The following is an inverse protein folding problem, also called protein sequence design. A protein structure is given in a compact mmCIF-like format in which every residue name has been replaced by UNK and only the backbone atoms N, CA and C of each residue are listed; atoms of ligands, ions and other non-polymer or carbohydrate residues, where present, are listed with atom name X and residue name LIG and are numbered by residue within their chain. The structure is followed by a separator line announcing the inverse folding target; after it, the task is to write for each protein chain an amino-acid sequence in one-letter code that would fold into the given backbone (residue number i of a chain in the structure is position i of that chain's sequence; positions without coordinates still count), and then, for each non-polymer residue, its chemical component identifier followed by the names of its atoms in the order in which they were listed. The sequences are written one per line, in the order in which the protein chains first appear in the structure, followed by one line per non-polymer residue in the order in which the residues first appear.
data_IF_793193893733
#
_entry.id   IF_793193893733
#
_cell.length_a   1.000
_cell.length_b   1.000
_cell.length_c   1.000
_cell.angle_alpha   90.00
_cell.angle_beta   90.00
_cell.angle_gamma   90.00
#
_symmetry.space_group_name_H-M   'P 1'
#
loop_
_entity.id
_entity.type
_entity.pdbx_description
1 polymer ?
#
# COMPACT_ATOMS: atom_id res chain seq x y z
N UNK A 1 -1.97 -16.96 -6.03
CA UNK A 1 -1.51 -15.95 -6.04
C UNK A 1 -1.92 -14.83 -5.19
N UNK A 2 -1.49 -13.92 -4.26
CA UNK A 2 -1.94 -13.08 -3.62
C UNK A 2 -2.55 -12.18 -3.98
N UNK A 3 -3.30 -11.79 -5.29
CA UNK A 3 -3.35 -10.76 -6.12
C UNK A 3 -4.23 -9.59 -5.20
N UNK A 4 -4.65 -9.59 -4.10
CA UNK A 4 -4.96 -8.50 -3.05
C UNK A 4 -3.96 -7.69 -2.40
N UNK A 5 -3.00 -8.07 -2.76
CA UNK A 5 -1.83 -7.54 -2.30
C UNK A 5 -1.09 -6.36 -3.40
N UNK A 6 -1.79 -6.77 -4.67
CA UNK A 6 -1.54 -5.60 -6.07
C UNK A 6 -3.08 -4.64 -5.97
N UNK A 7 -2.37 -3.42 -5.55
CA UNK A 7 -3.22 -1.98 -6.03
C UNK A 7 -3.40 -1.48 -7.26
N UNK A 8 -4.84 -1.26 -7.53
CA UNK A 8 -5.43 -0.39 -8.53
C UNK A 8 -3.88 0.67 -9.07
N UNK A 9 -3.58 1.22 -8.57
CA UNK A 9 -2.79 2.10 -8.55
C UNK A 9 -1.39 1.94 -8.12
N UNK A 10 -0.65 0.61 -7.94
CA UNK A 10 0.85 0.30 -7.84
C UNK A 10 1.10 0.10 -5.98
N UNK A 11 0.36 0.78 -5.28
CA UNK A 11 0.80 0.87 -3.82
C UNK A 11 0.78 -0.62 -3.59
N UNK A 12 1.80 -1.05 -2.93
CA UNK A 12 1.64 -2.20 -2.25
C UNK A 12 1.01 -2.82 -0.98
N UNK A 13 -0.46 -3.37 -0.97
CA UNK A 13 -1.12 -3.41 0.31
C UNK A 13 -0.75 -4.26 1.79
N UNK A 14 0.54 -5.32 1.40
CA UNK A 14 1.77 -5.98 1.98
C UNK A 14 2.23 -5.00 3.16
N UNK A 15 2.43 -3.48 2.77
CA UNK A 15 3.27 -2.78 3.12
C UNK A 15 2.07 -1.68 3.83
N UNK A 16 1.06 -1.80 3.79
CA UNK A 16 -0.46 -0.48 4.47
C UNK A 16 0.26 -0.93 6.04
N UNK A 17 -0.20 0.00 6.86
CA UNK A 17 -0.26 -0.32 7.97
C UNK A 17 -1.46 -0.68 8.62
N UNK A 18 -2.48 -0.54 7.91
CA UNK A 18 -4.12 -1.16 7.86
C UNK A 18 -4.18 -2.40 8.14
N UNK A 19 -3.56 -2.63 6.83
CA UNK A 19 -3.60 -4.09 6.80
C UNK A 19 -2.61 -5.29 7.00
N UNK A 20 -1.12 -4.71 7.60
CA UNK A 20 -0.31 -5.11 8.41
C UNK A 20 -0.70 -5.00 9.93
N UNK A 21 -1.29 -4.11 10.16
CA UNK A 21 -2.17 -4.27 12.01
C UNK A 21 -3.04 -5.20 12.28
N UNK A 22 -3.85 -5.78 11.05
CA UNK A 22 -4.44 -6.70 11.35
C UNK A 22 -4.09 -7.81 11.26
N UNK A 23 -3.39 -8.38 10.85
CA UNK A 23 -2.55 -9.31 10.42
C UNK A 23 -1.54 -9.96 11.47
N UNK A 24 -0.13 -8.89 11.52
CA UNK A 24 0.48 -8.46 12.86
C UNK A 24 0.21 -8.42 13.99
N UNK A 25 -0.82 -8.18 14.56
CA UNK A 25 -1.24 -8.18 15.96
C UNK A 25 -0.71 -7.28 16.58
N UNK A 26 -0.46 -7.96 17.87
CA UNK A 26 0.20 -7.49 19.20
C UNK A 26 0.08 -5.86 19.07
N UNK A 27 1.08 -4.58 19.81
CA UNK A 27 0.59 -3.46 19.86
C UNK A 27 0.74 -2.94 18.89
N UNK A 28 0.79 -3.14 17.85
CA UNK A 28 1.01 -2.24 16.41
C UNK A 28 -0.66 -1.90 16.55
N UNK A 29 -1.69 -3.49 16.20
CA UNK A 29 -3.05 -3.20 15.91
C UNK A 29 -3.62 -2.09 16.77
N UNK A 30 -3.04 -1.82 18.45
CA UNK A 30 -3.65 -0.91 18.96
C UNK A 30 -3.24 0.13 18.83
N UNK A 31 -1.89 0.50 18.36
CA UNK A 31 -1.39 1.71 17.85
C UNK A 31 -2.47 2.53 16.75
N UNK A 32 -2.72 1.81 15.83
CA UNK A 32 -3.16 1.99 14.57
C UNK A 32 -4.90 2.35 14.98
N UNK A 33 -5.41 1.43 15.87
CA UNK A 33 -6.89 1.35 16.53
C UNK A 33 -6.95 3.37 16.81
N UNK A 34 -5.87 3.61 17.62
CA UNK A 34 -5.81 4.37 18.41
C UNK A 34 -5.55 5.81 17.35
N UNK A 35 -4.46 5.72 16.15
CA UNK A 35 -4.43 6.23 15.58
C UNK A 35 -5.64 6.88 14.25
N UNK A 36 -6.46 5.52 14.47
CA UNK A 36 -8.07 6.01 13.42
C UNK A 36 -8.63 6.22 14.17
N UNK A 37 -8.80 6.31 15.77
CA UNK A 37 -10.25 6.73 16.54
C UNK A 37 -10.77 5.73 16.29
N UNK A 38 -10.36 4.22 16.66
CA UNK A 38 -11.75 3.09 16.37
C UNK A 38 -11.74 2.08 17.07
N UNK A 39 -12.41 1.19 17.52
CA UNK A 39 -12.17 -0.10 17.96
C UNK A 39 -11.48 -0.82 17.55
N UNK A 40 -10.47 -2.05 18.26
CA UNK A 40 -9.67 -2.67 17.16
C UNK A 40 -10.32 -4.04 16.87
N UNK A 41 -11.66 -4.41 16.85
CA UNK A 41 -12.40 -5.07 15.90
C UNK A 41 -12.56 -4.31 14.77
N UNK A 42 -12.09 -3.26 14.17
CA UNK A 42 -12.79 -2.37 13.10
C UNK A 42 -11.77 -2.32 12.30
N UNK A 43 -10.39 -3.06 12.83
CA UNK A 43 -9.31 -2.62 12.20
C UNK A 43 -9.34 -4.22 11.18
N UNK A 44 -9.27 -4.19 10.02
CA UNK A 44 -10.30 -4.91 9.09
C UNK A 44 -10.09 -4.62 7.66
N UNK A 45 -8.91 -4.93 6.73
CA UNK A 45 -8.78 -4.61 5.44
C UNK A 45 -7.71 -5.77 4.52
N UNK A 46 -8.50 -6.45 3.60
CA UNK A 46 -8.49 -7.56 2.63
C UNK A 46 -8.11 -6.74 1.30
N UNK A 47 -7.22 -5.97 1.22
CA UNK A 47 -6.49 -5.52 0.13
C UNK A 47 -7.63 -4.35 -0.87
N UNK A 48 -6.87 -3.62 -1.54
CA UNK A 48 -7.29 -2.91 -2.78
C UNK A 48 -7.94 -3.68 -3.57
N UNK A 49 -8.13 -4.44 -4.54
CA UNK A 49 -9.05 -5.75 -5.25
C UNK A 49 -10.10 -6.23 -4.33
N UNK A 50 -9.87 -6.21 -2.97
CA UNK A 50 -11.13 -6.97 -1.92
C UNK A 50 -12.28 -6.43 -2.41
N UNK A 51 -13.63 -6.90 -2.09
CA UNK A 51 -15.06 -6.22 -2.38
C UNK A 51 -15.14 -5.08 -1.12
N UNK A 52 -15.95 -3.91 -1.60
CA UNK A 52 -15.93 -2.62 -0.66
C UNK A 52 -16.13 -2.44 0.46
N UNK A 53 -16.86 -3.75 1.11
CA UNK A 53 -17.47 -3.91 2.38
C UNK A 53 -16.16 -4.59 3.22
N UNK A 54 -14.84 -4.78 2.48
CA UNK A 54 -13.59 -5.89 2.85
C UNK A 54 -12.65 -4.62 3.11
N UNK A 55 -12.91 -3.42 2.68
CA UNK A 55 -11.70 -2.86 2.23
C UNK A 55 -11.63 -1.66 3.66
N UNK A 56 -10.14 -1.14 4.16
CA UNK A 56 -10.76 -0.16 5.00
C UNK A 56 -11.52 1.23 4.45
N UNK A 57 -11.98 1.81 4.92
CA UNK A 57 -13.06 2.90 5.16
C UNK A 57 -12.14 4.09 4.17
N UNK A 58 -10.95 4.83 4.32
CA UNK A 58 -10.52 5.11 3.28
C UNK A 58 -9.99 4.70 1.82
N UNK A 59 -9.81 3.53 1.78
CA UNK A 59 -9.48 2.90 0.71
C UNK A 59 -10.82 2.80 -0.38
N UNK A 60 -11.65 2.59 0.35
CA UNK A 60 -13.74 3.04 -0.29
C UNK A 60 -13.82 4.04 -0.87
N UNK A 61 -13.13 5.25 0.00
CA UNK A 61 -13.71 6.84 -0.75
C UNK A 61 -11.87 6.95 -1.78
N UNK A 62 -11.18 6.06 -1.98
CA UNK A 62 -9.95 6.13 -2.79
C UNK A 62 -10.69 6.79 -4.19
N UNK A 63 -9.74 7.98 -4.54
CA UNK A 63 -10.13 8.20 -6.23
C UNK A 63 -9.63 7.93 -7.20
N UNK A 64 -8.48 7.17 -7.40
CA UNK A 64 -8.03 6.03 -8.25
C UNK A 64 -9.18 4.90 -8.68
N UNK A 65 -9.90 4.52 -7.44
CA UNK A 65 -10.98 3.60 -7.52
C UNK A 65 -12.20 3.79 -8.29
N UNK A 66 -12.62 5.14 -8.11
CA UNK A 66 -13.80 6.00 -8.55
C UNK A 66 -13.72 6.00 -9.79
N UNK A 67 -12.01 6.67 -10.32
CA UNK A 67 -11.82 7.19 -11.72
C UNK A 67 -11.73 6.03 -12.74
N UNK A 68 -11.07 5.05 -12.30
CA UNK A 68 -10.98 3.52 -12.73
C UNK A 68 -12.38 3.10 -13.16
N UNK A 69 -13.32 2.73 -12.27
CA UNK A 69 -14.57 2.43 -12.43
C UNK A 69 -15.24 3.10 -13.81
N UNK A 70 -15.22 4.67 -13.51
CA UNK A 70 -15.57 5.56 -14.50
C UNK A 70 -15.55 5.10 -15.75
N UNK A 71 -14.01 4.83 -15.95
CA UNK A 71 -13.44 4.47 -17.09
C UNK A 71 -13.30 3.28 -17.96
N UNK A 72 -13.98 2.57 -16.71
CA UNK A 72 -14.16 1.14 -17.48
C UNK A 72 -12.82 0.07 -17.08
N UNK A 73 -11.45 1.20 -16.12
CA UNK A 73 -10.68 0.31 -16.28
C UNK A 73 -10.13 -0.55 -15.39
N UNK A 74 -9.10 -1.12 -15.31
CA UNK A 74 -9.05 -1.86 -13.85
C UNK A 74 -7.65 -1.60 -13.46
N UNK A 75 -6.83 -0.77 -13.67
CA UNK A 75 -5.42 -0.53 -13.38
C UNK A 75 -4.93 1.00 -13.98
N UNK A 76 -4.34 1.93 -13.09
CA UNK A 76 -3.80 3.05 -13.88
C UNK A 76 -3.07 3.21 -14.86
N UNK A 77 -2.11 2.42 -15.28
CA UNK A 77 -1.12 1.89 -16.36
C UNK A 77 -2.33 1.16 -17.69
N UNK A 78 -3.48 1.41 -17.51
CA UNK A 78 -4.62 1.31 -18.84
C UNK A 78 -4.78 2.48 -19.19
N UNK A 79 -4.79 3.87 -18.79
CA UNK A 79 -5.33 4.96 -19.19
C UNK A 79 -4.02 5.85 -19.58
N UNK A 80 -4.62 6.52 -20.52
CA UNK A 80 -3.52 7.04 -21.87
C UNK A 80 -2.47 8.34 -20.67
N UNK A 81 -3.41 9.02 -20.14
CA UNK A 81 -3.19 10.07 -19.83
C UNK A 81 -1.79 9.74 -17.83
N UNK A 82 -1.87 7.96 -17.47
CA UNK A 82 -0.92 7.83 -16.84
C UNK A 82 0.45 7.85 -17.61
N UNK A 83 0.57 7.68 -19.11
CA UNK A 83 2.14 7.76 -19.77
C UNK A 83 2.51 8.69 -20.38
N UNK A 84 1.10 9.65 -20.22
CA UNK A 84 1.64 10.81 -21.01
C UNK A 84 2.07 11.92 -19.99
N UNK A 85 2.10 11.51 -18.60
CA UNK A 85 2.27 11.90 -17.64
C UNK A 85 1.19 13.27 -16.97
N UNK A 86 -0.01 13.42 -17.60
CA UNK A 86 -0.58 14.21 -17.85
C UNK A 86 -2.23 14.07 -16.51
N UNK A 87 -2.18 12.76 -16.04
CA UNK A 87 -2.72 12.35 -14.32
C UNK A 87 -2.74 12.72 -13.44
N UNK A 88 -3.24 14.25 -12.84
CA UNK A 88 -3.17 15.13 -11.87
C UNK A 88 -3.10 14.26 -10.55
N UNK A 89 -4.48 13.35 -11.04
CA UNK A 89 -4.96 12.21 -9.54
C UNK A 89 -3.45 11.59 -9.12
N UNK A 90 -3.37 10.70 -10.57
CA UNK A 90 -2.51 9.87 -10.08
C UNK A 90 -0.92 10.64 -9.94
N UNK A 91 -0.31 11.29 -9.96
CA UNK A 91 0.43 12.24 -9.73
C UNK A 91 0.78 13.01 -8.30
N UNK A 92 -0.37 13.19 -7.36
CA UNK A 92 -0.54 13.70 -6.66
C UNK A 92 -0.42 12.35 -5.11
N UNK A 93 -0.76 10.90 -6.09
CA UNK A 93 -0.84 9.52 -4.80
C UNK A 93 1.03 9.09 -5.19
N UNK A 94 1.40 9.67 -6.66
CA UNK A 94 3.23 9.30 -6.73
C UNK A 94 3.98 10.34 -5.65
N UNK A 95 3.95 12.13 -5.73
CA UNK A 95 4.26 12.44 -4.59
C UNK A 95 3.95 12.03 -3.18
N UNK A 96 3.11 11.41 -2.96
CA UNK A 96 2.49 11.08 -1.47
C UNK A 96 3.18 9.33 -0.96
N UNK A 97 3.56 8.68 -1.99
CA UNK A 97 3.96 7.61 -1.92
C UNK A 97 5.68 7.70 -2.43
N UNK A 98 6.04 8.21 -2.86
CA UNK A 98 7.63 8.50 -3.30
C UNK A 98 8.69 9.18 -1.86
N UNK A 99 7.42 9.97 -0.98
CA UNK A 99 8.17 10.28 0.41
C UNK A 99 7.96 9.16 1.71
N UNK A 100 7.45 7.61 0.86
CA UNK A 100 7.33 6.80 1.54
C UNK A 100 8.04 5.54 1.16
N UNK A 101 9.30 5.69 0.36
CA UNK A 101 10.11 4.53 -0.54
C UNK A 101 9.15 3.71 -1.25
N UNK A 102 7.87 4.50 -1.35
CA UNK A 102 7.49 3.80 -2.94
C UNK A 102 7.25 4.17 -4.07
N UNK A 103 7.60 3.83 -5.01
CA UNK A 103 7.69 4.63 -6.53
C UNK A 103 6.45 3.96 -7.25
N UNK A 104 4.98 3.86 -7.33
CA UNK A 104 3.96 3.67 -7.93
C UNK A 104 4.36 3.55 -9.17
N UNK A 105 4.44 4.49 -9.66
CA UNK A 105 4.56 4.52 -11.20
C UNK A 105 5.69 3.55 -11.64
N UNK A 106 7.01 2.96 -11.32
CA UNK A 106 7.56 2.15 -11.44
C UNK A 106 7.22 0.99 -11.40
N UNK A 107 5.94 0.58 -10.14
CA UNK A 107 5.11 -0.64 -9.71
C UNK A 107 4.35 -1.00 -10.92
N UNK A 108 3.44 0.33 -11.32
CA UNK A 108 2.50 -0.19 -11.88
C UNK A 108 2.90 -0.80 -13.61
N UNK A 109 4.22 -0.23 -13.80
CA UNK A 109 5.01 -0.45 -15.20
C UNK A 109 5.76 -2.17 -14.74
N UNK A 110 6.02 -2.33 -13.63
CA UNK A 110 6.66 -3.75 -13.33
C UNK A 110 5.12 -5.20 -12.91
N UNK A 111 4.06 -4.07 -12.50
CA UNK A 111 2.57 -5.12 -12.44
C UNK A 111 2.82 -5.82 -14.03
N UNK A 112 2.44 -4.65 -15.03
CA UNK A 112 1.42 -4.95 -16.20
C UNK A 112 3.15 -6.21 -16.93
N UNK A 113 4.11 -5.77 -16.59
CA UNK A 113 4.88 -6.96 -17.17
C UNK A 113 5.08 -7.96 -16.49
N UNK A 114 4.97 -7.97 -14.97
CA UNK A 114 5.17 -9.67 -14.62
C UNK A 114 4.26 -9.43 -13.09
N UNK A 115 3.15 -9.35 -12.04
CA UNK A 115 2.71 -8.77 -11.44
C UNK A 115 3.13 -10.20 -9.98
N UNK A 116 3.09 -11.67 -10.38
CA UNK A 116 3.96 -12.25 -9.67
C UNK A 116 5.39 -12.12 -9.21
N UNK A 117 6.15 -11.90 -9.99
CA UNK A 117 7.45 -11.16 -9.93
C UNK A 117 7.66 -9.65 -9.06
N UNK A 118 6.75 -9.07 -9.26
CA UNK A 118 6.86 -7.75 -8.75
C UNK A 118 6.29 -8.02 -7.53
N UNK A 119 5.22 -8.59 -7.06
CA UNK A 119 5.09 -9.13 -5.40
C UNK A 119 5.86 -9.73 -4.65
N UNK A 120 6.85 -10.30 -5.68
CA UNK A 120 8.03 -10.65 -4.71
C UNK A 120 9.23 -9.74 -4.45
N UNK A 121 9.16 -9.35 -5.28
CA UNK A 121 10.01 -7.73 -5.20
C UNK A 121 9.82 -7.16 -3.94
N UNK A 122 8.41 -6.91 -3.72
CA UNK A 122 7.84 -6.23 -3.02
C UNK A 122 7.93 -6.61 -1.32
N UNK A 123 7.28 -8.30 -1.31
CA UNK A 123 7.64 -8.67 -0.09
C UNK A 123 9.26 -8.33 0.75
N UNK A 124 9.77 -9.06 -0.34
CA UNK A 124 11.44 -8.75 0.09
C UNK A 124 12.01 -7.36 0.76
N UNK A 125 11.26 -6.50 -0.50
CA UNK A 125 11.36 -5.16 -0.06
C UNK A 125 10.98 -4.67 1.60
N UNK A 126 9.67 -4.80 2.02
CA UNK A 126 9.22 -4.32 2.98
C UNK A 126 9.48 -5.48 3.80
N UNK A 127 10.45 -6.40 4.28
CA UNK A 127 10.80 -6.96 5.89
C UNK A 127 11.75 -6.60 6.40
N UNK A 128 12.10 -6.67 7.81
CA UNK A 128 12.95 -5.77 8.41
C UNK A 128 14.55 -7.06 8.34
N UNK A 129 15.33 -6.19 8.29
CA UNK A 129 16.53 -6.78 8.05
C UNK A 129 17.04 -8.00 9.36
N UNK A 130 16.28 -7.28 10.37
CA UNK A 130 16.57 -8.07 11.84
C UNK A 130 16.03 -8.88 11.86
N UNK A 131 14.54 -9.05 11.88
CA UNK A 131 14.05 -10.22 12.31
C UNK A 131 13.06 -10.70 10.96
N UNK A 132 13.40 -10.29 9.64
CA UNK A 132 12.76 -10.54 8.53
C UNK A 132 11.36 -10.61 8.50
N UNK A 133 10.69 -9.98 9.69
CA UNK A 133 8.93 -9.79 9.44
C UNK A 133 8.75 -8.67 8.66
N UNK A 134 7.64 -8.45 7.99
CA UNK A 134 6.73 -7.15 7.55
C UNK A 134 6.69 -6.53 8.21
N UNK A 135 7.28 -5.06 7.53
CA UNK A 135 6.42 -3.77 8.39
C UNK A 135 5.50 -2.75 7.35
N UNK A 136 5.54 -2.15 8.14
CA UNK A 136 4.40 -1.06 7.47
C UNK A 136 5.21 0.40 6.79
N UNK A 137 5.19 1.17 5.15
CA UNK A 137 5.89 1.88 4.94
C UNK A 137 5.89 3.31 5.84
N UNK A 138 5.35 3.36 6.89
CA UNK A 138 4.76 4.67 7.44
C UNK A 138 6.21 4.01 8.65
N UNK A 139 6.71 3.21 9.53
CA UNK A 139 7.60 2.77 10.37
C UNK A 139 8.92 3.34 9.84
N UNK A 140 9.26 3.78 11.03
CA UNK A 140 10.76 4.24 11.29
C UNK A 140 11.00 3.16 12.28
N UNK A 141 10.49 2.20 13.12
CA UNK A 141 11.10 1.70 13.58
C UNK A 141 10.21 -0.05 13.66
N UNK A 142 10.61 -1.15 13.35
CA UNK A 142 10.41 -2.33 13.37
C UNK A 142 8.95 -2.62 14.93
N UNK A 143 7.88 -2.61 14.44
CA UNK A 143 7.16 -2.96 15.44
C UNK A 143 6.86 -4.37 15.56
N UNK A 144 7.58 -5.16 14.93
CA UNK A 144 8.24 -6.45 15.81
C UNK A 144 9.60 -6.61 16.75
N UNK A 145 10.40 -6.52 16.15
CA UNK A 145 11.69 -6.54 16.99
C UNK A 145 12.08 -5.38 17.17
N UNK A 146 11.32 -3.59 17.74
CA UNK A 146 11.97 -2.63 17.53
C UNK A 146 12.90 -1.46 16.91
N UNK A 147 14.10 -3.01 16.17
CA UNK A 147 15.11 -2.05 15.55
C UNK A 147 14.68 -0.74 14.86
N UNK A 148 15.39 0.05 14.92
CA UNK A 148 15.14 0.82 13.69
C UNK A 148 15.44 0.52 12.20
N UNK A 149 14.83 0.95 11.40
CA UNK A 149 14.27 0.70 9.88
C UNK A 149 15.58 1.50 8.60
N UNK A 150 16.40 1.97 9.49
CA UNK A 150 17.23 3.25 8.76
C UNK A 150 15.89 3.74 7.35
N UNK A 151 14.82 3.83 7.50
CA UNK A 151 14.09 4.67 6.60
C UNK A 151 14.45 5.67 6.31
N UNK A 152 15.08 6.82 5.22
CA UNK A 152 15.71 7.56 5.12
C UNK A 152 14.91 8.59 4.59
N UNK A 153 14.25 7.86 3.17
CA UNK A 153 12.87 8.33 2.49
C UNK A 153 11.68 8.84 3.58
N UNK A 154 11.65 8.72 4.63
CA UNK A 154 11.27 9.30 5.27
C UNK A 154 11.41 10.44 6.36
N UNK A 155 12.45 10.98 5.92
CA UNK A 155 13.34 12.14 6.43
C UNK A 155 13.24 13.73 5.56
N UNK A 156 12.48 13.50 4.59
CA UNK A 156 12.14 14.72 3.55
C UNK A 156 10.72 15.21 3.33
#
# INVERSE_FOLDING_TARGET
MEEHLVSRCGIYCGACYVYRAERDCGDFIREVAEWQKVELDKIKCNGCLAPEEEKWPNCQKCRPQYCLKEKGLQYCHECDEFWDYSCETYKGYEDFCSKRGENIRQNMVKIMADAPKWLEEQDKKWRCSSCSEPYSWYEETCHHCGKNLNRTDLRT
#
